data_IF_142605400995
#
_entry.id   IF_142605400995
#
_cell.length_a   1.000
_cell.length_b   1.000
_cell.length_c   1.000
_cell.angle_alpha   90.00
_cell.angle_beta   90.00
_cell.angle_gamma   90.00
#
_symmetry.space_group_name_H-M   'P 1'
#
loop_
_entity.id
_entity.type
_entity.pdbx_description
1 polymer ?
#
# COMPACT_ATOMS: atom_id res chain seq x y z
N UNK A 1 -0.27 4.63 21.33
CA UNK A 1 0.54 2.86 21.70
C UNK A 1 1.83 3.61 21.52
N UNK A 2 3.01 2.99 22.89
CA UNK A 2 4.95 3.30 22.30
C UNK A 2 5.74 1.95 21.97
N UNK A 3 5.69 1.95 20.58
CA UNK A 3 6.59 1.11 19.56
C UNK A 3 7.97 0.51 21.20
N UNK A 4 8.40 -0.49 21.34
CA UNK A 4 9.06 -1.39 21.62
C UNK A 4 10.13 -2.00 21.14
N UNK A 5 11.83 -1.63 20.96
CA UNK A 5 12.64 -2.72 20.08
C UNK A 5 12.85 -2.04 18.81
N UNK A 6 12.77 -0.67 18.07
CA UNK A 6 12.62 -0.57 16.79
C UNK A 6 14.75 -0.62 16.54
N UNK A 7 14.34 -0.85 15.56
CA UNK A 7 15.80 -1.62 14.96
C UNK A 7 15.99 -0.32 14.44
N UNK A 8 17.51 0.22 14.46
CA UNK A 8 18.09 1.84 14.16
C UNK A 8 18.24 1.83 12.79
N UNK A 9 18.35 3.18 12.51
CA UNK A 9 17.98 3.92 11.29
C UNK A 9 16.98 2.85 10.19
N UNK A 10 15.88 2.63 10.96
CA UNK A 10 14.74 1.80 10.16
C UNK A 10 13.48 2.44 9.82
N UNK A 11 13.09 2.95 8.76
CA UNK A 11 11.78 3.16 8.48
C UNK A 11 10.73 2.32 8.74
N UNK A 12 9.57 2.58 9.23
CA UNK A 12 8.53 2.01 10.10
C UNK A 12 7.22 2.33 9.13
N UNK A 13 5.93 1.88 8.91
CA UNK A 13 4.76 1.86 8.94
C UNK A 13 3.76 1.33 9.68
N UNK A 14 3.24 2.42 10.38
CA UNK A 14 1.84 1.95 11.55
C UNK A 14 0.93 2.14 10.42
N UNK A 15 -0.20 0.95 10.99
CA UNK A 15 -1.47 0.87 10.32
C UNK A 15 -2.23 0.85 11.28
N UNK A 16 -3.35 1.08 11.41
CA UNK A 16 -4.59 0.68 12.40
C UNK A 16 -5.69 -0.09 11.27
N UNK A 17 -5.78 -1.58 11.90
CA UNK A 17 -6.76 -2.08 11.48
C UNK A 17 -8.15 -2.29 11.95
N UNK A 18 -9.21 -2.41 11.90
CA UNK A 18 -10.90 -2.32 12.71
C UNK A 18 -11.24 -2.84 11.61
N UNK A 19 -12.80 -3.36 12.23
CA UNK A 19 -13.67 -3.83 11.56
C UNK A 19 -14.37 -3.15 10.90
N UNK A 20 -14.80 -3.44 9.59
CA UNK A 20 -14.81 -2.71 8.46
C UNK A 20 -16.58 -2.34 8.75
N UNK A 21 -17.41 -3.51 9.54
CA UNK A 21 -18.89 -2.91 9.73
C UNK A 21 -18.61 -1.78 10.37
N UNK A 22 -17.60 -1.20 11.26
CA UNK A 22 -17.69 0.10 11.88
C UNK A 22 -17.40 1.36 11.76
N UNK A 23 -18.67 1.99 11.32
CA UNK A 23 -18.37 3.13 10.55
C UNK A 23 -17.97 4.43 11.38
N UNK A 24 -16.30 4.06 11.21
CA UNK A 24 -15.29 4.85 12.49
C UNK A 24 -14.27 5.84 11.11
N UNK A 25 -13.43 7.19 11.06
CA UNK A 25 -12.84 7.73 10.66
C UNK A 25 -11.63 6.92 12.40
N UNK A 26 -10.65 7.14 11.18
CA UNK A 26 -9.35 6.54 12.55
C UNK A 26 -8.21 7.56 11.78
N UNK A 27 -7.35 8.83 12.85
CA UNK A 27 -6.53 9.22 12.53
C UNK A 27 -5.56 8.70 13.45
N UNK A 28 -4.10 8.98 12.85
CA UNK A 28 -3.04 8.65 13.51
C UNK A 28 -1.81 9.52 13.16
N UNK A 29 -0.99 10.08 14.30
CA UNK A 29 -0.14 10.88 14.25
C UNK A 29 1.00 10.97 15.47
N UNK A 30 2.32 11.39 15.25
CA UNK A 30 3.20 10.96 16.59
C UNK A 30 2.85 11.90 17.29
N UNK A 31 3.26 11.51 18.54
CA UNK A 31 3.40 12.32 19.65
C UNK A 31 4.14 13.44 20.07
N UNK A 32 3.76 14.64 20.11
CA UNK A 32 4.68 15.46 20.08
C UNK A 32 5.43 15.73 18.67
N UNK A 33 4.55 15.54 16.97
CA UNK A 33 5.16 16.07 16.31
C UNK A 33 5.78 17.01 15.51
N UNK A 34 6.96 17.17 15.28
CA UNK A 34 7.79 17.93 14.97
C UNK A 34 7.36 18.35 13.64
N UNK A 35 6.78 19.68 12.88
CA UNK A 35 6.43 19.81 11.82
C UNK A 35 7.54 19.72 10.43
N UNK A 36 7.03 18.77 9.62
CA UNK A 36 7.89 18.49 8.26
C UNK A 36 8.44 17.19 8.26
N UNK A 37 8.25 16.48 9.36
CA UNK A 37 8.90 15.04 9.78
C UNK A 37 8.33 13.71 9.34
N UNK A 38 7.26 14.51 9.34
CA UNK A 38 5.92 13.12 8.86
C UNK A 38 5.26 13.58 7.71
N UNK A 39 5.30 12.37 6.84
CA UNK A 39 4.37 12.98 5.85
C UNK A 39 2.80 12.26 6.05
N UNK A 40 2.14 13.23 5.94
CA UNK A 40 0.88 12.84 6.51
C UNK A 40 0.35 12.81 5.17
N UNK A 41 -0.58 11.46 5.17
CA UNK A 41 -1.31 10.85 3.93
C UNK A 41 -2.64 11.18 4.23
N UNK A 42 -3.37 12.08 3.17
CA UNK A 42 -4.85 11.94 2.81
C UNK A 42 -5.36 10.61 3.79
N UNK A 43 -6.23 10.81 4.78
CA UNK A 43 -7.02 9.58 5.35
C UNK A 43 -6.19 8.53 6.41
N UNK A 44 -5.36 9.13 7.56
CA UNK A 44 -4.64 8.81 8.35
C UNK A 44 -4.84 7.66 8.92
N UNK A 45 -5.37 6.44 8.12
CA UNK A 45 -4.80 5.26 9.12
C UNK A 45 -3.79 4.88 9.04
N UNK A 46 -2.86 5.24 8.21
CA UNK A 46 -1.55 5.34 8.15
C UNK A 46 -0.86 6.18 8.57
N UNK A 47 0.39 6.40 9.24
CA UNK A 47 1.69 6.39 9.02
C UNK A 47 3.08 5.89 8.65
N UNK A 48 4.13 6.94 8.64
CA UNK A 48 5.00 6.21 8.23
C UNK A 48 6.14 7.33 9.50
N UNK A 49 7.00 6.28 9.84
CA UNK A 49 8.26 7.71 10.60
C UNK A 49 9.84 6.31 10.22
N UNK A 50 10.57 7.17 11.23
CA UNK A 50 11.64 6.47 10.95
C UNK A 50 12.35 6.36 12.28
N UNK A 51 13.11 5.45 12.67
CA UNK A 51 14.08 5.30 13.61
C UNK A 51 15.35 6.42 13.50
N UNK A 52 16.08 6.57 14.63
CA UNK A 52 17.76 7.04 14.95
C UNK A 52 18.62 6.20 14.74
N UNK A 53 19.68 6.22 15.16
CA UNK A 53 20.83 5.13 15.32
C UNK A 53 20.83 4.61 16.73
N UNK A 54 19.70 4.92 17.60
CA UNK A 54 19.88 4.49 18.92
C UNK A 54 18.64 3.89 18.85
N UNK A 55 17.66 3.58 17.73
CA UNK A 55 16.43 2.68 18.08
C UNK A 55 15.07 3.97 18.25
N UNK A 56 15.24 5.27 18.29
CA UNK A 56 14.31 6.17 18.70
C UNK A 56 13.23 6.62 17.74
N UNK A 57 12.07 6.35 18.17
CA UNK A 57 11.63 7.70 16.65
C UNK A 57 12.18 8.53 16.27
N UNK A 58 11.90 9.39 15.10
CA UNK A 58 12.63 10.72 14.53
C UNK A 58 10.94 11.34 14.59
N UNK A 59 11.01 12.44 14.44
CA UNK A 59 10.38 13.55 14.32
C UNK A 59 9.33 13.84 15.55
N UNK A 60 9.50 13.32 16.77
CA UNK A 60 8.99 13.33 17.87
C UNK A 60 10.01 13.98 19.00
N UNK A 61 9.16 15.15 19.48
CA UNK A 61 9.93 15.51 21.03
C UNK A 61 9.98 14.97 22.21
N UNK A 62 9.17 13.96 22.20
CA UNK A 62 9.39 12.80 23.35
C UNK A 62 9.96 11.30 22.65
N UNK A 63 11.10 11.13 24.19
CA UNK A 63 11.35 9.82 24.17
C UNK A 63 11.30 8.99 25.71
N UNK A 64 10.28 7.81 25.12
CA UNK A 64 10.25 7.19 24.34
C UNK A 64 8.75 7.81 23.03
N UNK A 65 8.73 8.74 22.07
CA UNK A 65 7.87 8.89 21.38
C UNK A 65 6.57 7.92 21.41
N UNK A 66 4.95 8.32 21.44
CA UNK A 66 4.12 7.64 21.46
C UNK A 66 3.41 7.99 20.05
N UNK A 67 2.56 7.15 18.82
CA UNK A 67 1.79 6.81 18.00
C UNK A 67 0.54 7.44 19.22
N UNK A 68 -0.29 8.40 18.62
CA UNK A 68 -1.44 8.58 19.10
C UNK A 68 -2.33 7.94 18.06
N UNK A 69 -3.62 8.28 18.13
CA UNK A 69 -4.77 7.45 17.70
C UNK A 69 -6.25 8.46 17.87
N UNK A 70 -6.83 8.93 17.14
CA UNK A 70 -8.41 9.08 17.56
C UNK A 70 -9.53 8.44 16.27
N UNK A 71 -10.53 8.10 17.15
CA UNK A 71 -11.41 7.33 16.13
C UNK A 71 -12.63 8.21 16.46
N UNK A 72 -13.62 8.87 15.30
CA UNK A 72 -14.79 9.33 15.37
C UNK A 72 -15.58 8.96 14.30
N UNK A 73 -17.02 8.48 14.75
CA UNK A 73 -18.28 8.03 13.96
C UNK A 73 -18.37 9.05 12.70
N UNK A 74 -17.65 8.29 11.38
CA UNK A 74 -17.87 8.84 10.12
C UNK A 74 -19.50 8.39 9.56
N UNK A 75 -20.34 7.90 9.86
CA UNK A 75 -21.31 6.97 9.06
C UNK A 75 -22.69 6.66 9.99
N UNK A 76 -23.63 6.23 10.06
CA UNK A 76 -24.84 5.61 10.31
C UNK A 76 -24.49 4.11 10.27
N UNK A 77 -24.61 3.31 11.65
CA UNK A 77 -24.39 1.93 11.49
C UNK A 77 -25.66 0.90 10.93
N UNK A 78 -25.33 -0.56 10.62
CA UNK A 78 -26.54 -0.85 9.88
C UNK A 78 -27.49 -0.84 10.08
N UNK A 79 -27.55 -1.51 11.77
CA UNK A 79 -28.58 -1.55 12.67
C UNK A 79 -28.84 0.24 13.50
N UNK A 80 -28.62 0.83 12.67
CA UNK A 80 -29.03 2.39 13.23
C UNK A 80 -28.02 2.61 14.46
N UNK A 81 -28.33 3.68 15.08
CA UNK A 81 -27.58 3.96 16.60
C UNK A 81 -27.21 3.15 17.50
N UNK A 82 -28.87 2.34 18.12
CA UNK A 82 -28.85 1.63 19.11
C UNK A 82 -27.79 0.48 18.80
N UNK A 83 -27.37 0.11 17.79
CA UNK A 83 -26.36 -1.17 17.09
C UNK A 83 -25.20 -0.64 16.76
N UNK A 84 -24.76 0.89 16.64
CA UNK A 84 -23.28 1.64 16.90
C UNK A 84 -22.57 0.95 18.32
N UNK A 85 -21.36 0.19 18.32
CA UNK A 85 -20.57 -0.08 19.19
C UNK A 85 -19.67 1.26 19.61
N UNK A 86 -20.14 1.15 21.54
CA UNK A 86 -19.15 2.51 21.77
C UNK A 86 -17.91 2.50 21.51
N UNK A 87 -17.26 1.93 21.52
CA UNK A 87 -15.92 1.35 22.07
C UNK A 87 -15.41 0.76 20.38
N UNK A 88 -14.22 1.27 19.76
CA UNK A 88 -13.88 0.86 18.83
C UNK A 88 -12.17 -0.07 18.62
N UNK A 89 -12.98 -1.41 18.82
CA UNK A 89 -11.86 -2.67 18.78
C UNK A 89 -10.97 -2.78 17.57
N UNK A 90 -9.61 -2.05 17.87
CA UNK A 90 -8.88 -1.89 16.71
C UNK A 90 -7.41 -2.83 17.34
N UNK A 91 -6.45 -2.90 16.18
CA UNK A 91 -5.49 -3.04 16.41
C UNK A 91 -4.53 -2.55 15.75
N UNK A 92 -3.27 -1.63 16.01
CA UNK A 92 -2.02 -1.18 15.27
C UNK A 92 -1.13 -2.62 14.87
N UNK A 93 -0.89 -2.38 14.09
CA UNK A 93 0.40 -3.51 12.77
C UNK A 93 0.91 -2.56 12.65
N UNK A 94 2.15 -2.70 12.96
CA UNK A 94 3.56 -2.01 12.86
C UNK A 94 4.31 -2.92 11.09
N UNK A 95 5.54 -1.93 10.70
CA UNK A 95 5.77 -2.82 9.35
C UNK A 95 7.16 -2.52 9.15
N UNK A 96 8.41 -2.94 9.27
CA UNK A 96 9.22 -2.44 8.42
C UNK A 96 9.15 -2.21 7.38
N UNK A 97 9.81 -1.35 6.26
CA UNK A 97 9.90 -0.70 5.06
C UNK A 97 11.20 -0.22 4.96
N UNK A 98 11.78 -0.98 3.68
CA UNK A 98 12.70 -0.77 3.21
C UNK A 98 12.78 -0.20 1.89
N UNK A 99 13.32 1.09 1.60
CA UNK A 99 13.29 2.11 0.58
C UNK A 99 11.80 2.58 0.58
N UNK A 100 10.83 2.61 1.58
CA UNK A 100 9.60 3.14 1.39
C UNK A 100 8.58 2.07 0.81
N UNK A 101 8.96 0.50 0.55
CA UNK A 101 7.93 -0.53 0.38
C UNK A 101 7.88 -1.30 1.30
N UNK A 102 6.79 -1.53 2.05
CA UNK A 102 6.54 -2.05 2.79
C UNK A 102 7.48 -3.58 2.95
N UNK A 103 7.87 -4.69 3.90
CA UNK A 103 8.68 -5.70 3.89
C UNK A 103 7.85 -7.32 3.31
N UNK A 104 6.38 -7.30 3.73
CA UNK A 104 5.16 -7.96 3.24
C UNK A 104 5.03 -7.79 1.54
N UNK A 105 5.31 -6.35 0.98
CA UNK A 105 5.19 -6.29 -0.33
C UNK A 105 6.61 -7.62 -1.58
N UNK A 106 7.39 -7.66 -0.33
CA UNK A 106 8.41 -8.77 -1.58
C UNK A 106 7.99 -9.98 -2.33
N UNK A 107 7.02 -11.01 -1.79
CA UNK A 107 6.80 -11.82 -2.67
C UNK A 107 5.92 -11.39 -3.78
N UNK A 108 5.01 -10.30 -4.27
CA UNK A 108 3.94 -9.08 -5.33
C UNK A 108 5.76 -8.79 -6.08
N UNK A 109 6.40 -8.47 -5.76
CA UNK A 109 7.69 -8.08 -6.46
C UNK A 109 7.88 -8.78 -7.03
N UNK A 110 8.17 -10.11 -6.01
CA UNK A 110 8.97 -10.99 -6.91
C UNK A 110 7.73 -11.69 -8.42
N UNK A 111 6.82 -12.02 -8.25
CA UNK A 111 5.99 -12.61 -8.73
C UNK A 111 6.00 -11.47 -10.06
N UNK A 112 5.64 -10.23 -9.81
CA UNK A 112 5.83 -9.47 -10.97
C UNK A 112 7.19 -9.13 -11.63
N UNK A 113 8.29 -9.38 -11.02
CA UNK A 113 9.61 -9.31 -12.16
C UNK A 113 9.77 -10.66 -12.53
N UNK A 114 8.92 -11.73 -12.30
CA UNK A 114 8.93 -13.14 -12.55
C UNK A 114 8.38 -12.86 -14.22
N UNK A 115 7.14 -11.88 -13.73
CA UNK A 115 6.21 -12.29 -15.31
C UNK A 115 7.10 -11.24 -16.18
N UNK A 116 7.50 -10.25 -16.01
CA UNK A 116 8.44 -9.48 -16.43
C UNK A 116 9.57 -10.41 -17.11
N UNK A 117 10.38 -10.85 -16.95
CA UNK A 117 11.18 -12.14 -17.30
C UNK A 117 10.68 -12.85 -18.34
N UNK A 118 9.44 -13.01 -18.06
CA UNK A 118 8.46 -14.04 -19.05
C UNK A 118 8.07 -13.52 -20.32
N UNK A 119 7.49 -12.34 -20.22
CA UNK A 119 7.51 -11.90 -21.23
C UNK A 119 8.66 -11.25 -21.74
N UNK A 120 9.79 -11.03 -22.09
CA UNK A 120 10.93 -10.54 -22.12
C UNK A 120 11.41 -11.73 -23.24
N UNK A 121 11.55 -12.80 -22.29
CA UNK A 121 12.23 -13.94 -22.95
C UNK A 121 10.98 -14.64 -23.62
N UNK A 122 10.11 -13.96 -23.90
CA UNK A 122 8.90 -14.18 -24.54
C UNK A 122 9.22 -13.32 -26.24
N UNK A 123 9.55 -12.35 -25.83
CA UNK A 123 9.60 -11.17 -27.14
C UNK A 123 10.16 -11.52 -28.46
N UNK A 124 11.09 -12.15 -28.25
CA UNK A 124 11.88 -13.16 -29.83
C UNK A 124 10.47 -13.91 -30.13
N UNK A 125 9.94 -14.70 -29.76
CA UNK A 125 9.14 -15.56 -30.28
C UNK A 125 7.82 -14.96 -30.83
N UNK A 126 7.50 -13.99 -30.03
CA UNK A 126 6.30 -12.87 -30.21
C UNK A 126 6.79 -12.07 -31.87
N UNK A 127 7.66 -11.29 -31.87
CA UNK A 127 8.09 -10.56 -32.56
C UNK A 127 8.56 -11.56 -33.80
N UNK A 128 9.18 -12.67 -33.95
CA UNK A 128 9.69 -13.21 -35.12
C UNK A 128 8.55 -14.59 -35.69
N UNK A 129 7.69 -15.18 -34.81
CA UNK A 129 6.55 -15.99 -35.09
C UNK A 129 5.28 -15.53 -34.90
N UNK A 130 4.68 -14.95 -33.91
CA UNK A 130 3.54 -14.65 -33.68
C UNK A 130 2.55 -13.85 -34.40
N UNK A 131 3.61 -12.76 -34.30
CA UNK A 131 2.86 -11.20 -35.07
C UNK A 131 2.92 -11.32 -36.79
N UNK A 132 4.11 -12.36 -37.14
CA UNK A 132 3.65 -12.05 -38.85
C UNK A 132 2.69 -13.32 -38.91
N UNK A 133 2.68 -14.47 -38.40
CA UNK A 133 1.30 -15.28 -38.36
C UNK A 133 0.04 -14.50 -38.53
N UNK A 134 -0.06 -14.00 -36.72
CA UNK A 134 -1.33 -13.37 -36.94
C UNK A 134 -1.91 -12.30 -38.57
N UNK A 135 -0.97 -11.12 -38.54
CA UNK A 135 -0.68 -10.47 -39.94
C UNK A 135 -0.96 -10.96 -40.66
N UNK A 136 0.14 -12.39 -41.30
CA UNK A 136 -1.12 -13.04 -42.50
C UNK A 136 -2.30 -13.71 -42.55
N UNK A 137 -2.71 -14.46 -41.29
CA UNK A 137 -3.92 -14.33 -41.17
C UNK A 137 -5.20 -13.24 -41.49
N UNK A 138 -4.92 -12.31 -40.70
CA UNK A 138 -5.83 -11.12 -40.94
C UNK A 138 -5.74 -10.44 -42.44
N UNK A 139 -4.68 -10.67 -43.20
CA UNK A 139 -4.48 -10.15 -44.88
C UNK A 139 -5.30 -11.27 -45.27
N UNK A 140 -5.27 -12.39 -44.99
CA UNK A 140 -6.36 -13.27 -46.20
C UNK A 140 -7.38 -13.51 -45.78
N UNK A 141 -8.16 -12.35 -44.63
CA UNK A 141 -9.91 -12.04 -44.53
C UNK A 141 -10.24 -10.75 -45.31
N UNK A 142 -9.06 -10.12 -45.95
CA UNK A 142 -8.95 -8.82 -46.38
C UNK A 142 -10.12 -9.51 -47.98
N UNK A 143 -11.16 -8.97 -47.92
CA UNK A 143 -11.91 -9.16 -48.94
C UNK A 143 -11.13 -8.44 -50.30
N UNK A 144 -11.00 -9.33 -51.05
CA UNK A 144 -10.22 -8.50 -51.98
C UNK A 144 -11.09 -8.37 -52.83
N UNK A 145 -11.51 -6.54 -53.36
CA UNK A 145 -11.69 -5.85 -54.28
C UNK A 145 -11.05 -5.83 -55.12
N UNK A 146 -11.41 -7.73 -56.30
CA UNK A 146 -10.79 -7.59 -57.44
C UNK A 146 -11.85 -6.35 -58.71
N UNK A 147 -10.20 -5.83 -58.92
CA UNK A 147 -10.59 -5.30 -60.43
C UNK A 147 -11.73 -5.27 -61.22
N UNK A 148 -12.73 -5.47 -61.13
CA UNK A 148 -13.37 -5.42 -62.54
C UNK A 148 -13.30 -4.21 -63.62
N UNK A 149 -12.70 -4.52 -64.82
CA UNK A 149 -11.91 -3.64 -65.81
C UNK A 149 -13.62 -3.14 -65.99
#
# INVERSE_FOLDING_TARGET
>A
YVPLGLAPNTTYEARVSYPATNPARVRLWLEGEVQGSARMLLDAERIIFRSDARGRMVGTDRNPGAILMRAERWAMHRDGEAGAPKQLAYDIVMERSVLGVPSSAGPIILVAAALLVVVAAALPWWTHRAVPALLDWLAQDAPTARRRL
#
